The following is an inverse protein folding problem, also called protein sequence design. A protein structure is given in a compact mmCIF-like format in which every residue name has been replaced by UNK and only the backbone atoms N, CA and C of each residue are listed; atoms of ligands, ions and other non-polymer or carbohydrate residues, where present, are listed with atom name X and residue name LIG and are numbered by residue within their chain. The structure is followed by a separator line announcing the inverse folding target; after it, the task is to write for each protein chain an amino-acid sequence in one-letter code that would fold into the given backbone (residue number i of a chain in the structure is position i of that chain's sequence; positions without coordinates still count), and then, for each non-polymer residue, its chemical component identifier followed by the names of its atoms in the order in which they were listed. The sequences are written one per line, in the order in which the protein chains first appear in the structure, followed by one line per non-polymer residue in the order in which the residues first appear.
data_IF_864779794336
#
_entry.id   IF_864779794336
#
_cell.length_a   1.000
_cell.length_b   1.000
_cell.length_c   1.000
_cell.angle_alpha   90.00
_cell.angle_beta   90.00
_cell.angle_gamma   90.00
#
_symmetry.space_group_name_H-M   'P 1'
#
loop_
_entity.id
_entity.type
_entity.pdbx_description
1 polymer ?
#
# COMPACT_ATOMS: atom_id res chain seq x y z
N UNK A 1 16.80 1.34 4.42
CA UNK A 1 16.67 0.08 3.27
C UNK A 1 15.11 0.07 3.32
N UNK A 2 14.73 -0.33 2.12
CA UNK A 2 13.34 -0.74 1.50
C UNK A 2 12.82 -1.92 2.27
N UNK A 3 11.85 -1.89 3.08
CA UNK A 3 11.90 -3.10 3.86
C UNK A 3 11.27 -4.09 2.92
N UNK A 4 9.79 -3.77 1.80
CA UNK A 4 9.36 -4.54 1.13
C UNK A 4 10.39 -5.94 0.32
N UNK A 5 11.45 -5.14 0.30
CA UNK A 5 12.14 -6.32 -0.65
C UNK A 5 13.12 -6.76 0.18
N UNK A 6 14.10 -6.31 1.57
CA UNK A 6 14.74 -6.55 1.83
C UNK A 6 14.05 -7.83 3.03
N UNK A 7 12.87 -8.19 3.29
CA UNK A 7 12.04 -8.58 4.21
C UNK A 7 11.27 -9.45 3.08
N UNK A 8 10.73 -9.08 2.15
CA UNK A 8 9.52 -10.11 1.26
C UNK A 8 10.21 -11.36 0.59
N UNK A 9 11.55 -11.29 0.62
CA UNK A 9 12.30 -11.99 0.30
C UNK A 9 12.45 -13.56 0.74
N UNK A 10 12.68 -13.09 2.47
CA UNK A 10 12.22 -14.36 3.09
C UNK A 10 11.00 -15.31 3.09
N UNK A 11 9.79 -14.18 3.09
CA UNK A 11 8.52 -15.12 2.76
C UNK A 11 8.31 -15.68 1.66
N UNK A 12 8.66 -14.78 0.60
CA UNK A 12 8.71 -16.05 -0.97
C UNK A 12 9.97 -16.91 -0.83
N UNK A 13 10.73 -17.28 -0.17
CA UNK A 13 11.56 -18.67 -0.05
C UNK A 13 10.91 -19.50 0.85
N UNK A 14 10.56 -19.07 2.10
CA UNK A 14 9.58 -20.23 2.92
C UNK A 14 8.46 -20.61 2.46
N UNK A 15 7.49 -19.53 1.60
CA UNK A 15 6.37 -20.36 1.11
C UNK A 15 6.31 -20.99 -0.11
N UNK A 16 7.57 -20.83 -0.64
CA UNK A 16 8.23 -22.15 -1.87
C UNK A 16 8.97 -23.11 -1.07
N UNK A 17 9.28 -23.26 0.10
CA UNK A 17 9.70 -24.06 0.49
C UNK A 17 8.83 -25.10 1.53
N UNK A 18 7.60 -24.37 1.55
CA UNK A 18 6.56 -25.44 2.14
C UNK A 18 6.22 -25.92 1.39
N UNK A 19 5.56 -25.12 0.24
CA UNK A 19 5.17 -25.16 -1.48
C UNK A 19 5.97 -26.93 -1.68
N UNK A 20 6.66 -26.80 -1.82
CA UNK A 20 7.66 -28.03 -2.21
C UNK A 20 8.05 -28.98 -1.30
N UNK A 21 7.99 -28.62 -0.30
CA UNK A 21 8.25 -29.98 0.72
C UNK A 21 9.77 -29.71 1.53
N UNK A 22 10.12 -28.81 1.25
CA UNK A 22 11.40 -28.45 1.73
C UNK A 22 11.69 -29.37 3.35
N UNK A 23 13.12 -29.83 3.37
CA UNK A 23 13.55 -30.60 5.03
C UNK A 23 14.23 -29.31 5.60
N UNK A 24 13.87 -29.37 7.28
CA UNK A 24 14.48 -28.43 7.72
C UNK A 24 15.55 -28.15 7.21
N UNK A 25 16.79 -28.78 6.95
CA UNK A 25 17.84 -28.03 6.45
C UNK A 25 17.69 -27.16 5.34
N UNK A 26 17.01 -27.67 4.39
CA UNK A 26 16.68 -27.13 3.00
C UNK A 26 16.21 -25.78 3.41
N UNK A 27 15.28 -25.81 4.52
CA UNK A 27 14.66 -24.57 4.40
C UNK A 27 15.33 -23.18 5.42
N UNK A 28 16.82 -24.00 6.30
CA UNK A 28 17.89 -23.14 6.82
C UNK A 28 18.59 -22.34 5.78
N UNK A 29 19.01 -23.03 4.56
CA UNK A 29 19.67 -23.24 3.21
C UNK A 29 18.87 -21.95 2.27
N UNK A 30 17.61 -22.17 2.38
CA UNK A 30 17.11 -21.15 1.66
C UNK A 30 17.17 -19.84 2.35
N UNK A 31 16.69 -19.63 3.49
CA UNK A 31 16.90 -18.73 4.32
C UNK A 31 18.38 -17.61 4.12
N UNK A 32 19.21 -18.72 4.14
CA UNK A 32 20.44 -18.38 4.06
C UNK A 32 21.06 -17.46 2.40
N UNK A 33 20.43 -18.74 1.51
CA UNK A 33 20.47 -18.51 0.33
C UNK A 33 19.68 -16.94 -0.33
N UNK A 34 18.53 -16.74 0.55
CA UNK A 34 17.73 -15.41 0.56
C UNK A 34 18.38 -14.35 0.61
N UNK A 35 19.14 -14.17 2.10
CA UNK A 35 19.55 -13.36 2.99
C UNK A 35 20.85 -12.57 2.13
N UNK A 36 21.72 -13.20 1.28
CA UNK A 36 22.80 -13.41 0.36
C UNK A 36 22.05 -12.40 -0.56
N UNK A 37 21.00 -12.38 -1.07
CA UNK A 37 20.41 -11.45 -1.97
C UNK A 37 19.36 -10.53 -1.26
N UNK A 38 19.17 -10.22 -0.30
CA UNK A 38 18.09 -9.44 0.33
C UNK A 38 18.98 -7.89 0.41
N UNK A 39 18.05 -6.95 -0.15
CA UNK A 39 18.43 -5.64 -0.82
C UNK A 39 17.51 -4.61 -0.63
N UNK A 40 17.49 -3.53 -0.76
CA UNK A 40 16.67 -2.21 -1.58
C UNK A 40 16.67 -0.99 -0.82
N UNK A 41 16.92 0.03 -1.83
CA UNK A 41 17.51 1.50 -1.31
C UNK A 41 15.96 2.15 -0.96
N UNK A 42 15.73 2.78 -0.17
CA UNK A 42 15.01 3.69 0.15
C UNK A 42 14.51 4.84 -0.87
N UNK A 43 16.26 5.34 -1.49
CA UNK A 43 16.24 6.48 -2.14
C UNK A 43 15.36 6.17 -3.79
N UNK A 44 15.21 4.79 -3.93
CA UNK A 44 14.41 4.30 -5.42
C UNK A 44 12.76 4.82 -5.25
N UNK A 45 12.16 4.95 -3.73
CA UNK A 45 10.55 5.32 -3.77
C UNK A 45 10.29 6.46 -4.07
N UNK A 46 9.22 6.29 -4.59
CA UNK A 46 8.47 7.54 -5.66
C UNK A 46 9.28 7.68 -6.96
N UNK A 47 9.86 6.51 -7.69
CA UNK A 47 10.15 6.27 -8.68
C UNK A 47 9.69 5.06 -9.69
N UNK A 48 9.89 4.35 -10.96
CA UNK A 48 9.16 3.06 -10.96
C UNK A 48 10.40 2.35 -10.67
N UNK A 49 11.64 2.49 -10.69
CA UNK A 49 12.92 1.81 -10.02
C UNK A 49 12.56 0.95 -8.52
N UNK A 50 11.46 1.74 -7.73
CA UNK A 50 11.00 1.04 -6.47
C UNK A 50 10.35 -0.61 -7.22
N UNK A 51 10.03 -0.80 -7.92
CA UNK A 51 9.40 -2.11 -8.14
C UNK A 51 10.32 -3.40 -8.51
N UNK A 52 11.58 -3.01 -9.41
CA UNK A 52 12.85 -3.76 -9.49
C UNK A 52 12.92 -4.60 -8.51
N UNK A 53 12.96 -4.11 -6.82
CA UNK A 53 13.46 -4.38 -5.82
C UNK A 53 11.99 -5.74 -5.12
N UNK A 54 11.05 -4.61 -4.94
CA UNK A 54 9.84 -5.87 -5.06
C UNK A 54 9.41 -7.17 -6.10
N UNK A 55 9.96 -6.76 -7.24
CA UNK A 55 9.90 -7.85 -7.92
C UNK A 55 11.18 -9.09 -7.96
N UNK A 56 12.53 -8.22 -7.54
CA UNK A 56 13.77 -9.34 -7.07
C UNK A 56 13.43 -10.21 -5.65
N UNK A 57 12.70 -9.36 -4.99
CA UNK A 57 12.80 -10.71 -4.02
C UNK A 57 11.71 -11.38 -4.24
N UNK A 58 10.64 -11.54 -4.61
CA UNK A 58 9.96 -12.48 -5.21
C UNK A 58 10.57 -13.66 -6.08
N UNK A 59 11.35 -12.76 -7.18
CA UNK A 59 11.92 -14.05 -8.11
C UNK A 59 13.38 -14.45 -7.27
N UNK A 60 13.92 -13.95 -6.26
CA UNK A 60 15.32 -14.44 -5.40
C UNK A 60 14.75 -15.49 -4.10
N UNK A 61 13.98 -14.94 -3.78
CA UNK A 61 13.30 -16.22 -2.57
C UNK A 61 12.65 -17.55 -3.52
N UNK A 62 12.11 -17.46 -4.35
CA UNK A 62 11.92 -18.36 -5.58
C UNK A 62 12.95 -19.79 -5.90
N UNK A 63 14.44 -18.65 -6.17
CA UNK A 63 14.88 -19.30 -6.63
C UNK A 63 15.97 -19.89 -5.31
N UNK A 64 16.16 -19.26 -4.31
CA UNK A 64 16.56 -19.58 -3.22
C UNK A 64 15.71 -20.86 -2.01
N UNK A 65 14.76 -20.83 -2.84
CA UNK A 65 14.06 -22.32 -2.60
C UNK A 65 14.52 -23.77 -2.95
N UNK A 66 14.47 -23.13 -4.35
CA UNK A 66 14.76 -24.25 -5.80
C UNK A 66 16.20 -24.61 -5.51
N UNK A 67 17.41 -24.17 -4.91
CA UNK A 67 18.57 -24.28 -5.34
C UNK A 67 19.02 -25.20 -4.08
N UNK A 68 18.21 -24.75 -3.24
CA UNK A 68 18.17 -25.26 -1.59
C UNK A 68 17.48 -26.63 -1.86
N UNK A 69 16.67 -27.02 -2.85
CA UNK A 69 15.83 -28.22 -2.79
C UNK A 69 17.01 -28.91 -3.57
N UNK A 70 18.25 -28.30 -4.12
CA UNK A 70 19.43 -29.14 -5.21
C UNK A 70 20.77 -29.41 -3.80
N UNK A 71 20.17 -29.21 -2.60
CA UNK A 71 21.35 -29.38 -1.43
C UNK A 71 22.29 -28.15 -1.62
N UNK A 72 21.98 -26.99 -2.21
CA UNK A 72 22.94 -25.78 -2.02
C UNK A 72 23.00 -25.15 -0.60
N UNK A 73 23.82 -25.78 -0.23
CA UNK A 73 24.04 -25.26 1.55
C UNK A 73 24.30 -23.99 1.59
N UNK A 74 23.86 -23.60 2.79
CA UNK A 74 24.12 -22.23 3.44
C UNK A 74 24.54 -21.73 5.06
N UNK A 75 24.92 -21.15 5.54
CA UNK A 75 25.31 -20.57 6.63
C UNK A 75 24.11 -21.55 7.87
N UNK A 76 24.56 -22.12 8.73
CA UNK A 76 23.39 -22.70 9.93
C UNK A 76 22.89 -21.59 10.74
N UNK A 77 23.17 -20.54 10.80
CA UNK A 77 22.49 -19.40 11.34
C UNK A 77 22.47 -17.96 10.93
N UNK A 78 21.60 -18.42 9.43
CA UNK A 78 21.64 -16.87 8.30
C UNK A 78 21.05 -15.71 8.84
N UNK A 79 19.96 -15.83 10.00
CA UNK A 79 19.14 -14.84 10.44
C UNK A 79 20.26 -13.94 11.93
N UNK A 80 20.75 -15.30 12.61
CA UNK A 80 20.83 -14.66 13.99
C UNK A 80 22.63 -14.71 13.88
N UNK A 81 22.93 -15.41 12.91
CA UNK A 81 24.57 -15.38 13.44
C UNK A 81 25.62 -14.51 13.26
N UNK A 82 26.66 -14.64 14.14
CA UNK A 82 27.24 -13.20 13.79
C UNK A 82 27.41 -11.81 12.70
N UNK A 83 26.94 -12.47 11.60
CA UNK A 83 26.87 -11.73 10.66
C UNK A 83 26.23 -12.23 9.79
N UNK A 84 24.66 -12.26 10.48
CA UNK A 84 23.37 -12.98 9.59
C UNK A 84 22.85 -11.57 9.70
N UNK A 85 21.75 -11.82 8.68
CA UNK A 85 21.21 -10.80 8.42
C UNK A 85 20.88 -9.88 9.35
N UNK A 86 19.97 -10.11 10.81
CA UNK A 86 19.29 -9.19 11.49
C UNK A 86 20.31 -8.41 11.99
N UNK A 87 21.54 -9.00 12.38
CA UNK A 87 22.62 -7.71 13.16
C UNK A 87 23.16 -6.99 11.78
N UNK A 88 23.39 -7.29 10.79
CA UNK A 88 23.66 -6.48 9.58
C UNK A 88 22.95 -5.48 9.27
N UNK A 89 21.65 -5.15 9.41
CA UNK A 89 20.20 -4.69 8.51
C UNK A 89 19.67 -3.97 9.93
N UNK A 90 20.38 -4.07 11.35
CA UNK A 90 19.41 -3.82 12.68
C UNK A 90 20.70 -3.18 13.43
N UNK A 91 20.30 -2.10 13.70
CA UNK A 91 20.94 -1.30 14.94
C UNK A 91 20.96 -2.24 16.38
N UNK A 92 19.56 -2.38 16.57
CA UNK A 92 18.88 -2.66 17.93
C UNK A 92 17.78 -4.20 17.24
N UNK A 93 18.65 -5.15 17.09
CA UNK A 93 17.32 -6.22 16.93
C UNK A 93 17.37 -6.44 17.63
N UNK A 94 15.61 -6.78 17.81
CA UNK A 94 14.88 -7.74 18.30
C UNK A 94 14.12 -9.15 18.58
N UNK A 95 15.63 -9.89 18.38
CA UNK A 95 15.26 -11.13 18.17
C UNK A 95 13.79 -12.20 18.51
N UNK A 96 13.34 -11.82 19.66
CA UNK A 96 12.43 -12.63 20.51
C UNK A 96 10.73 -12.23 19.80
N UNK A 97 10.73 -11.06 18.63
CA UNK A 97 10.26 -10.66 17.92
C UNK A 97 9.56 -11.87 16.81
N UNK A 98 10.42 -12.72 16.83
CA UNK A 98 10.35 -13.96 15.71
C UNK A 98 9.83 -14.92 16.39
N UNK A 99 9.77 -14.70 17.53
CA UNK A 99 9.16 -16.65 18.10
C UNK A 99 7.85 -15.81 19.22
N UNK A 100 8.08 -15.07 19.20
CA UNK A 100 6.63 -13.83 19.85
C UNK A 100 5.42 -14.44 19.21
N UNK A 101 4.59 -15.27 19.42
CA UNK A 101 3.52 -15.94 18.94
C UNK A 101 3.27 -16.62 18.04
N UNK A 102 4.49 -17.15 17.78
CA UNK A 102 4.91 -17.94 16.40
C UNK A 102 3.52 -19.29 16.51
N UNK A 103 2.83 -19.34 15.94
CA UNK A 103 1.98 -20.75 15.83
C UNK A 103 0.37 -20.59 15.95
N UNK A 104 0.61 -19.28 16.69
CA UNK A 104 -0.67 -18.57 17.35
C UNK A 104 -0.88 -17.58 16.67
N UNK A 105 -0.29 -16.54 16.18
CA UNK A 105 -0.67 -15.09 15.94
C UNK A 105 0.11 -15.66 14.05
N UNK A 106 -0.85 -15.48 13.41
CA UNK A 106 -1.02 -14.85 11.78
C UNK A 106 -0.64 -13.74 11.51
N UNK A 107 0.61 -12.66 10.93
CA UNK A 107 0.74 -11.52 10.86
C UNK A 107 0.68 -11.45 9.87
N UNK A 108 -0.20 -12.09 8.58
CA UNK A 108 -0.78 -11.85 7.36
C UNK A 108 -1.86 -11.59 7.93
N UNK A 109 -3.24 -12.01 8.54
CA UNK A 109 -4.15 -11.35 8.70
C UNK A 109 -4.57 -10.15 9.40
N UNK A 110 -3.42 -9.26 9.50
CA UNK A 110 -3.39 -7.78 10.17
C UNK A 110 -3.02 -6.97 8.89
N UNK A 111 -2.72 -7.35 7.73
CA UNK A 111 -2.79 -6.99 6.16
C UNK A 111 -4.38 -5.64 5.97
N UNK A 112 -4.18 -4.78 5.57
CA UNK A 112 -4.95 -3.34 5.38
C UNK A 112 -4.96 -3.95 3.81
N UNK A 113 -6.32 -2.96 3.43
CA UNK A 113 -6.88 -3.02 1.67
C UNK A 113 -6.92 -1.67 1.51
N UNK A 114 -6.06 -0.64 0.59
CA UNK A 114 -5.95 0.49 0.07
C UNK A 114 -7.47 0.50 -0.82
N UNK A 115 -8.35 1.46 -0.22
CA UNK A 115 -9.55 2.02 -0.51
C UNK A 115 -9.43 2.97 -1.93
N UNK A 116 -8.07 3.77 -2.10
CA UNK A 116 -7.86 4.73 -2.59
C UNK A 116 -6.23 5.06 -3.21
N UNK A 117 -5.94 5.25 -4.44
CA UNK A 117 -4.60 4.80 -4.58
C UNK A 117 -3.35 5.95 -4.44
N UNK A 118 -3.64 6.17 -3.19
CA UNK A 118 -2.68 7.13 -2.31
C UNK A 118 -1.58 6.61 -1.25
N UNK A 119 -0.99 7.43 -0.44
CA UNK A 119 -0.48 7.09 0.58
C UNK A 119 -1.82 6.63 2.11
N UNK A 120 -1.69 5.98 2.85
CA UNK A 120 -2.28 5.74 3.61
C UNK A 120 -2.94 6.34 4.62
N UNK A 121 -1.63 7.67 4.83
CA UNK A 121 -2.31 8.56 5.85
C UNK A 121 -2.94 10.06 5.12
N UNK A 122 -3.01 9.71 3.58
CA UNK A 122 -4.18 10.45 3.07
C UNK A 122 -5.45 9.84 2.81
N UNK A 123 -5.83 8.60 2.98
CA UNK A 123 -7.07 8.08 3.01
C UNK A 123 -7.86 8.88 3.89
N UNK A 124 -7.91 9.25 5.57
CA UNK A 124 -9.40 10.32 6.13
C UNK A 124 -9.04 11.67 5.45
N UNK A 125 -8.59 12.13 4.61
CA UNK A 125 -8.66 13.36 4.07
C UNK A 125 -9.19 12.97 2.51
N UNK A 126 -8.87 12.46 1.97
CA UNK A 126 -10.24 11.66 0.64
C UNK A 126 -11.29 11.62 1.34
N UNK A 127 -11.57 10.67 2.32
CA UNK A 127 -12.85 10.69 2.85
C UNK A 127 -13.65 11.72 3.26
N UNK A 128 -13.06 12.55 3.68
CA UNK A 128 -13.57 13.79 4.23
C UNK A 128 -13.68 14.88 2.96
N UNK A 129 -13.03 14.85 1.96
CA UNK A 129 -13.15 15.40 0.44
C UNK A 129 -14.46 14.76 -0.37
N UNK A 130 -14.91 13.48 0.09
CA UNK A 130 -15.58 12.84 -0.75
C UNK A 130 -17.13 12.58 0.20
N UNK A 131 -17.58 13.08 1.32
CA UNK A 131 -18.39 13.41 1.80
C UNK A 131 -18.60 14.80 1.56
N UNK A 132 -17.58 15.77 1.83
CA UNK A 132 -18.18 17.38 1.50
C UNK A 132 -18.47 17.53 0.18
N UNK A 133 -18.06 16.59 -0.61
CA UNK A 133 -18.43 16.54 -2.37
C UNK A 133 -19.95 16.52 -2.87
N UNK A 134 -20.54 15.50 -1.64
CA UNK A 134 -21.77 15.63 -2.38
C UNK A 134 -22.59 16.60 -1.31
N UNK A 135 -22.33 17.81 -0.77
CA UNK A 135 -22.54 18.68 -0.01
C UNK A 135 -22.62 20.08 -0.89
N UNK A 136 -24.06 20.18 -1.81
CA UNK A 136 -24.04 21.28 -2.68
C UNK A 136 -23.53 22.87 -2.52
N UNK A 137 -23.08 23.07 -1.19
CA UNK A 137 -22.89 24.18 -0.15
C UNK A 137 -21.01 24.18 -0.56
N UNK A 138 -20.44 23.12 -0.67
CA UNK A 138 -18.84 23.28 -0.96
C UNK A 138 -18.74 23.67 -2.57
N UNK A 139 -18.44 24.60 -2.61
CA UNK A 139 -18.20 24.96 -3.89
C UNK A 139 -16.09 25.09 -4.06
N UNK A 140 -16.02 24.39 -4.61
CA UNK A 140 -14.23 24.30 -5.08
C UNK A 140 -13.17 25.79 -5.41
N UNK A 141 -14.17 26.19 -6.08
CA UNK A 141 -13.67 27.87 -6.65
C UNK A 141 -13.82 28.54 -5.59
N UNK A 142 -15.18 28.65 -4.47
CA UNK A 142 -14.78 29.25 -3.06
C UNK A 142 -14.00 28.66 -1.93
N UNK A 143 -13.09 27.86 -2.30
CA UNK A 143 -12.20 27.53 -0.71
C UNK A 143 -11.03 29.06 -1.20
N UNK A 144 -11.20 29.20 0.14
CA UNK A 144 -10.03 30.49 0.52
C UNK A 144 -8.71 29.34 1.15
N UNK A 145 -8.87 28.52 1.78
CA UNK A 145 -7.98 27.96 2.66
C UNK A 145 -8.32 26.63 3.02
N UNK A 146 -7.64 25.53 3.46
CA UNK A 146 -8.11 24.28 4.42
C UNK A 146 -7.22 24.37 5.94
N UNK A 147 -7.52 24.02 6.84
CA UNK A 147 -7.38 23.58 7.82
C UNK A 147 -7.27 22.18 7.95
N UNK A 148 -6.23 21.33 8.07
CA UNK A 148 -5.69 19.91 8.45
C UNK A 148 -5.59 19.62 9.96
N UNK A 149 -6.44 18.83 11.00
CA UNK A 149 -5.64 18.71 11.87
C UNK A 149 -5.38 16.84 11.81
N UNK A 150 -4.27 16.06 12.53
CA UNK A 150 -4.21 14.68 12.34
C UNK A 150 -2.76 14.35 12.89
N UNK A 151 -2.07 13.57 12.92
CA UNK A 151 -1.45 12.85 13.37
C UNK A 151 0.17 13.71 12.37
N UNK A 152 0.79 13.93 12.92
CA UNK A 152 1.96 14.63 12.25
C UNK A 152 2.46 13.84 10.82
N UNK A 153 2.77 12.90 10.85
CA UNK A 153 2.87 11.88 9.44
C UNK A 153 2.79 12.48 8.69
N UNK A 154 0.81 12.56 8.66
CA UNK A 154 0.10 13.69 7.75
C UNK A 154 0.79 14.58 6.83
N UNK A 155 0.88 15.46 8.02
CA UNK A 155 1.95 17.07 7.07
C UNK A 155 2.89 16.42 6.74
N UNK A 156 4.35 15.89 7.43
CA UNK A 156 5.61 15.14 7.13
C UNK A 156 5.27 14.50 5.62
N UNK A 157 4.24 14.04 5.14
CA UNK A 157 4.54 12.71 3.98
C UNK A 157 3.02 13.57 2.85
N UNK A 158 1.94 14.11 3.45
CA UNK A 158 1.42 14.51 2.07
C UNK A 158 1.77 16.20 2.00
N UNK A 159 2.44 17.00 2.74
CA UNK A 159 2.67 18.41 2.30
C UNK A 159 3.09 18.58 1.17
N UNK A 160 2.84 18.57 -0.14
CA UNK A 160 3.82 18.34 -1.31
C UNK A 160 2.63 19.09 -2.51
N UNK A 161 2.90 20.88 -2.26
CA UNK A 161 1.93 21.42 -3.08
C UNK A 161 2.60 21.51 -4.47
N UNK A 162 3.74 21.17 -4.74
CA UNK A 162 4.64 21.81 -6.25
C UNK A 162 4.53 19.82 -7.08
N UNK A 163 3.40 18.99 -7.02
CA UNK A 163 3.47 17.88 -7.79
C UNK A 163 3.41 18.33 -9.21
N UNK A 164 3.91 17.59 -10.11
CA UNK A 164 3.72 17.76 -11.46
C UNK A 164 3.74 16.34 -11.97
N UNK A 165 3.32 15.09 -11.43
CA UNK A 165 3.06 13.61 -12.37
C UNK A 165 2.19 13.12 -11.40
N UNK A 166 1.13 12.44 -12.06
CA UNK A 166 0.46 11.29 -11.38
C UNK A 166 0.92 10.49 -10.12
N UNK A 167 1.79 10.25 -10.11
CA UNK A 167 2.90 9.54 -9.60
C UNK A 167 3.31 10.49 -8.23
N UNK A 168 3.52 11.62 -8.04
CA UNK A 168 4.05 12.33 -7.19
C UNK A 168 2.64 12.63 -6.07
N UNK A 169 1.15 13.00 -7.31
CA UNK A 169 0.23 13.37 -6.95
C UNK A 169 -0.46 12.55 -5.45
N UNK A 170 -0.31 11.07 -6.00
CA UNK A 170 -0.46 10.01 -4.60
C UNK A 170 -0.10 10.37 -3.28
N UNK A 171 0.86 11.48 -3.46
CA UNK A 171 1.25 12.09 -1.98
C UNK A 171 0.81 13.18 -1.57
N UNK A 172 -0.13 13.81 -2.35
CA UNK A 172 -0.37 15.21 -1.93
C UNK A 172 -1.77 15.72 -1.50
N UNK A 173 -1.80 16.07 -0.62
CA UNK A 173 -3.11 16.52 -0.20
C UNK A 173 -3.43 17.95 -0.74
N UNK A 174 -2.66 18.97 -1.21
CA UNK A 174 -3.32 19.45 -2.38
C UNK A 174 -3.73 19.61 -3.28
N UNK A 175 -3.43 18.20 -3.74
CA UNK A 175 -3.91 17.56 -5.36
C UNK A 175 -5.50 16.67 -4.98
N UNK A 176 -5.13 16.07 -3.66
CA UNK A 176 -6.26 15.12 -3.63
C UNK A 176 -7.57 15.96 -3.04
N UNK A 177 -7.24 17.16 -2.30
CA UNK A 177 -8.65 17.75 -1.78
C UNK A 177 -9.24 18.91 -3.21
N UNK A 178 -8.26 19.10 -4.37
CA UNK A 178 -8.84 19.83 -5.38
C UNK A 178 -9.30 18.78 -6.24
N UNK A 179 -8.93 17.66 -6.53
CA UNK A 179 -9.42 16.51 -7.49
C UNK A 179 -10.64 15.96 -6.71
N UNK A 180 -10.73 15.98 -5.50
CA UNK A 180 -11.76 14.69 -5.31
C UNK A 180 -13.02 15.84 -4.76
N UNK A 181 -12.76 17.12 -4.71
CA UNK A 181 -13.76 17.94 -4.28
C UNK A 181 -14.52 18.32 -5.43
N UNK A 182 -13.70 18.91 -6.59
CA UNK A 182 -14.28 19.23 -7.98
C UNK A 182 -14.84 17.82 -8.54
N UNK A 183 -14.68 16.18 -8.42
CA UNK A 183 -14.78 15.14 -9.02
C UNK A 183 -15.82 14.60 -8.52
N UNK A 184 -16.04 14.67 -7.12
CA UNK A 184 -16.48 13.53 -6.54
C UNK A 184 -16.64 12.26 -6.12
N UNK A 185 -14.92 11.99 -6.41
CA UNK A 185 -14.67 10.70 -6.46
C UNK A 185 -13.19 10.74 -6.34
N UNK A 186 -12.58 9.14 -6.01
CA UNK A 186 -10.98 9.34 -5.94
C UNK A 186 -10.58 8.02 -6.84
N UNK A 187 -10.18 7.68 -7.59
CA UNK A 187 -9.62 6.62 -8.19
C UNK A 187 -8.55 7.14 -9.12
N UNK A 188 -8.15 5.85 -9.56
CA UNK A 188 -6.99 5.85 -10.45
C UNK A 188 -6.98 7.26 -11.75
N UNK A 189 -8.07 7.74 -12.30
CA UNK A 189 -8.62 8.74 -13.26
C UNK A 189 -7.98 10.24 -12.52
N UNK A 190 -8.41 10.23 -10.93
CA UNK A 190 -7.89 11.16 -10.39
C UNK A 190 -6.37 12.04 -9.83
N UNK A 191 -5.95 10.55 -9.77
CA UNK A 191 -4.37 10.30 -9.38
C UNK A 191 -2.64 10.47 -10.69
N UNK A 192 -3.56 10.39 -11.68
CA UNK A 192 -3.15 10.64 -13.06
C UNK A 192 -2.50 12.03 -13.38
N UNK A 193 -1.38 11.87 -14.53
CA UNK A 193 -1.10 13.17 -14.82
C UNK A 193 -2.14 14.21 -15.66
N UNK A 194 -3.30 13.34 -16.15
CA UNK A 194 -4.15 14.70 -16.28
C UNK A 194 -4.75 15.77 -16.08
N UNK A 195 -5.03 14.68 -14.45
CA UNK A 195 -5.46 15.23 -13.43
C UNK A 195 -4.55 16.33 -12.64
N UNK A 196 -3.43 16.19 -12.35
CA UNK A 196 -2.03 16.92 -12.31
C UNK A 196 -2.74 18.15 -12.62
N UNK A 197 -2.66 18.42 -13.93
CA UNK A 197 -2.58 18.95 -15.15
C UNK A 197 -3.49 19.95 -14.64
N UNK A 198 -5.15 19.57 -14.71
CA UNK A 198 -5.98 20.10 -14.36
C UNK A 198 -6.44 20.69 -13.19
N UNK A 199 -5.77 20.70 -11.83
CA UNK A 199 -5.61 21.41 -10.79
C UNK A 199 -4.53 22.40 -10.44
N UNK A 200 -3.76 21.93 -11.39
CA UNK A 200 -2.28 22.91 -11.62
C UNK A 200 -2.86 23.98 -12.71
N UNK A 201 -3.45 23.96 -13.67
CA UNK A 201 -3.88 25.11 -14.77
C UNK A 201 -5.18 26.04 -13.92
N UNK A 202 -6.04 25.41 -13.07
CA UNK A 202 -7.42 25.95 -12.83
C UNK A 202 -6.79 26.78 -11.76
N UNK A 203 -5.49 26.55 -10.60
CA UNK A 203 -5.04 26.81 -9.38
C UNK A 203 -6.08 26.64 -8.38
N UNK A 204 -6.97 25.94 -7.90
CA UNK A 204 -7.75 25.26 -7.21
C UNK A 204 -6.79 24.72 -5.95
N UNK A 205 -5.92 24.04 -6.42
CA UNK A 205 -5.06 23.48 -4.81
C UNK A 205 -4.45 24.64 -3.87
N UNK A 206 -5.55 24.41 -2.47
CA UNK A 206 -5.52 25.24 -2.01
C UNK A 206 -4.50 25.21 -1.17
N UNK A 207 -3.99 26.34 -0.11
CA UNK A 207 -3.56 26.76 0.91
C UNK A 207 -3.91 25.42 2.23
N UNK A 208 -2.83 24.92 2.46
CA UNK A 208 -2.95 24.21 3.85
C UNK A 208 -2.30 24.69 4.82
N UNK A 209 -2.91 24.89 6.17
CA UNK A 209 -2.73 24.24 7.48
C UNK A 209 -2.78 23.52 7.80
N UNK A 210 -1.48 22.83 8.33
CA UNK A 210 -1.41 21.29 9.11
C UNK A 210 -1.13 21.43 10.21
N UNK A 211 -2.10 21.14 11.19
CA UNK A 211 -1.99 21.06 13.15
C UNK A 211 -1.61 19.79 12.90
N UNK A 212 -0.50 19.27 13.87
CA UNK A 212 -0.21 18.42 13.83
C UNK A 212 -0.68 17.97 15.35
N UNK A 213 -1.33 16.90 15.52
CA UNK A 213 -1.59 16.55 16.91
C UNK A 213 -1.16 15.01 16.82
N UNK A 214 -0.82 14.13 17.70
CA UNK A 214 0.16 13.03 18.31
C UNK A 214 -1.14 12.72 19.21
N UNK A 215 -2.41 13.03 19.31
CA UNK A 215 -3.36 12.11 19.51
C UNK A 215 -4.87 11.45 19.27
N UNK A 216 -4.18 11.98 17.10
CA UNK A 216 -5.02 11.18 16.42
C UNK A 216 -3.75 9.91 15.86
N UNK A 217 -5.02 9.19 15.55
CA UNK A 217 -4.50 7.58 14.87
C UNK A 217 -4.36 8.40 13.46
N UNK A 218 -3.35 7.63 12.55
CA UNK A 218 -2.99 7.82 11.53
C UNK A 218 -3.71 8.23 10.00
N UNK A 219 -4.88 7.35 10.59
CA UNK A 219 -6.06 6.65 9.62
C UNK A 219 -7.68 7.95 9.91
N UNK A 220 -6.71 8.90 11.27
CA UNK A 220 -7.61 10.08 10.87
C UNK A 220 -7.79 11.40 10.91
N UNK A 221 -8.38 12.22 10.36
CA UNK A 221 -8.22 13.43 10.44
C UNK A 221 -9.62 14.41 10.78
N UNK A 222 -9.50 15.10 11.01
CA UNK A 222 -10.38 17.11 11.24
C UNK A 222 -9.87 17.85 9.83
N UNK A 223 -10.99 17.95 8.99
CA UNK A 223 -10.44 18.88 8.13
C UNK A 223 -11.79 20.34 8.05
N UNK A 224 -11.39 21.58 7.89
CA UNK A 224 -12.05 22.64 8.28
C UNK A 224 -11.75 22.82 6.64
N UNK A 225 -12.48 23.53 6.27
CA UNK A 225 -13.02 24.00 4.33
C UNK A 225 -13.15 25.46 4.59
N UNK A 226 -12.11 26.74 4.99
CA UNK A 226 -12.59 28.13 4.77
C UNK A 226 -12.99 29.01 3.48
N UNK A 227 -14.09 29.00 3.15
CA UNK A 227 -14.57 30.04 2.59
C UNK A 227 -14.04 30.94 2.22
N UNK A 228 -14.36 31.68 0.73
CA UNK A 228 -13.88 33.22 0.23
C UNK A 228 -14.88 33.87 1.06
N UNK A 229 -16.22 33.56 1.28
CA UNK A 229 -16.98 34.58 2.02
C UNK A 229 -17.16 35.10 3.46
N UNK A 230 -16.05 33.98 3.98
CA UNK A 230 -15.88 33.60 5.89
C UNK A 230 -16.83 32.80 6.15
N UNK A 231 -17.62 31.57 5.43
CA UNK A 231 -17.86 30.57 5.83
C UNK A 231 -16.90 29.57 6.34
N UNK A 232 -17.70 28.42 6.52
CA UNK A 232 -16.49 27.18 7.08
C UNK A 232 -17.40 25.72 6.90
N UNK A 233 -16.64 25.11 6.26
CA UNK A 233 -17.17 23.30 5.84
C UNK A 233 -15.99 21.87 7.52
N UNK A 234 -16.95 21.41 7.63
CA UNK A 234 -16.04 20.78 8.70
C UNK A 234 -16.64 19.30 8.31
N UNK A 235 -15.54 18.20 8.12
CA UNK A 235 -15.90 16.90 8.38
C UNK A 235 -14.53 16.47 9.44
N UNK A 236 -15.27 15.43 10.17
CA UNK A 236 -14.03 14.65 10.90
C UNK A 236 -14.26 12.69 10.41
N UNK A 237 -12.92 12.40 10.15
CA UNK A 237 -12.69 11.12 9.96
C UNK A 237 -12.25 10.42 10.85
N UNK A 238 -12.82 9.50 11.93
CA UNK A 238 -12.07 9.03 13.08
C UNK A 238 -11.63 7.80 13.02
N UNK A 239 -11.67 7.35 11.37
CA UNK A 239 -11.07 5.69 10.84
C UNK A 239 -11.26 5.95 9.83
N UNK A 240 -9.90 6.19 8.83
CA UNK A 240 -10.86 5.90 7.22
C UNK A 240 -10.51 4.39 7.11
N UNK A 241 -11.32 3.68 5.94
CA UNK A 241 -11.43 2.63 5.86
C UNK A 241 -10.47 2.15 4.86
N UNK A 242 -10.18 0.70 5.33
CA UNK A 242 -9.38 0.12 4.96
C UNK A 242 -8.37 -0.75 5.80
N UNK A 243 -8.32 0.07 7.16
CA UNK A 243 -7.88 -0.59 8.43
C UNK A 243 -8.78 -1.12 8.99
N UNK A 244 -8.25 -1.98 10.21
CA UNK A 244 -9.12 -2.91 10.75
C UNK A 244 -10.29 -2.55 11.60
N UNK A 245 -10.14 -1.05 11.67
CA UNK A 245 -11.32 -0.07 12.55
C UNK A 245 -12.45 0.21 11.80
N UNK A 246 -12.20 0.15 10.03
CA UNK A 246 -12.74 0.45 9.25
C UNK A 246 -12.42 -0.22 7.97
N UNK A 247 -13.21 -1.64 7.94
CA UNK A 247 -12.48 -2.58 6.91
C UNK A 247 -13.32 -2.04 5.70
N UNK A 248 -12.65 -2.69 4.43
CA UNK A 248 -13.43 -2.50 3.12
C UNK A 248 -14.43 -3.62 3.55
N UNK A 249 -15.73 -3.33 2.45
CA UNK A 249 -16.70 -4.68 2.33
C UNK A 249 -15.77 -5.41 1.20
N UNK A 250 -16.86 -6.82 1.74
CA UNK A 250 -16.33 -7.39 0.62
C UNK A 250 -16.96 -7.30 -0.53
N UNK A 251 -17.70 -6.93 -1.08
CA UNK A 251 -18.69 -5.59 -2.29
C UNK A 251 -17.34 -4.58 -2.79
N UNK A 252 -16.91 -3.99 -1.69
CA UNK A 252 -16.37 -2.80 -2.14
C UNK A 252 -14.81 -3.29 -2.81
N UNK A 253 -14.25 -4.51 -2.51
CA UNK A 253 -13.04 -5.61 -2.49
C UNK A 253 -13.34 -5.99 -4.08
N UNK A 254 -14.42 -6.36 -4.45
CA UNK A 254 -14.71 -7.04 -5.50
C UNK A 254 -15.00 -5.84 -6.90
N UNK A 255 -15.51 -5.02 -6.72
CA UNK A 255 -16.00 -3.77 -7.03
C UNK A 255 -14.36 -3.11 -7.42
N UNK A 256 -13.79 -3.17 -6.38
CA UNK A 256 -12.36 -2.75 -6.88
C UNK A 256 -11.44 -3.39 -7.59
N UNK A 257 -11.43 -4.78 -7.44
CA UNK A 257 -10.98 -5.68 -8.30
C UNK A 257 -11.23 -5.68 -9.75
N UNK A 258 -12.36 -5.44 -9.82
CA UNK A 258 -13.67 -5.15 -11.50
C UNK A 258 -12.62 -4.23 -12.25
N UNK A 259 -12.55 -2.70 -10.99
CA UNK A 259 -12.28 -1.68 -11.45
C UNK A 259 -10.63 -1.35 -11.96
N UNK A 260 -10.05 -2.27 -11.24
CA UNK A 260 -8.44 -2.51 -11.61
C UNK A 260 -7.93 -3.19 -12.84
N UNK A 261 -9.09 -4.32 -12.79
CA UNK A 261 -8.83 -5.45 -14.25
C UNK A 261 -9.50 -4.26 -15.39
N UNK A 262 -10.17 -3.89 -15.28
CA UNK A 262 -10.53 -2.96 -16.67
C UNK A 262 -9.49 -1.32 -16.97
N UNK A 263 -9.14 -0.88 -15.92
CA UNK A 263 -8.32 -0.39 -16.01
C UNK A 263 -6.80 -0.63 -16.37
N UNK A 264 -6.28 -2.16 -16.00
CA UNK A 264 -5.28 -2.99 -16.67
C UNK A 264 -5.22 -3.19 -17.68
N UNK A 265 -6.49 -3.29 -18.37
CA UNK A 265 -6.73 -3.76 -19.99
C UNK A 265 -6.83 -5.35 -19.76
N UNK A 266 -7.40 -6.09 -18.60
CA UNK A 266 -8.01 -6.96 -18.22
C UNK A 266 -9.18 -7.30 -19.50
N UNK A 267 -9.70 -8.26 -20.55
CA UNK A 267 -10.26 -8.43 -21.49
C UNK A 267 -11.36 -9.49 -21.10
N UNK A 268 -10.92 -10.47 -20.11
CA UNK A 268 -11.98 -11.19 -19.44
C UNK A 268 -13.15 -10.44 -18.74
N UNK A 269 -14.44 -11.55 -18.48
CA UNK A 269 -15.02 -11.64 -17.24
C UNK A 269 -14.02 -11.17 -15.57
N UNK A 270 -14.50 -10.63 -15.03
CA UNK A 270 -13.55 -10.55 -13.49
C UNK A 270 -14.73 -11.51 -12.87
N UNK A 271 -15.33 -11.92 -12.57
CA UNK A 271 -16.39 -12.88 -12.15
C UNK A 271 -15.99 -14.24 -11.39
N UNK A 272 -15.62 -14.68 -12.55
CA UNK A 272 -15.51 -16.22 -12.65
C UNK A 272 -13.54 -15.80 -11.30
N UNK A 273 -12.77 -15.03 -11.66
CA UNK A 273 -11.51 -14.37 -11.34
C UNK A 273 -11.95 -14.15 -9.80
N UNK A 274 -13.18 -13.57 -9.41
CA UNK A 274 -13.55 -13.32 -8.07
C UNK A 274 -13.37 -14.11 -7.75
N UNK A 275 -14.61 -14.84 -8.19
CA UNK A 275 -15.13 -16.06 -7.34
C UNK A 275 -14.30 -17.34 -7.05
N UNK A 276 -13.20 -17.46 -7.48
CA UNK A 276 -12.16 -18.41 -7.32
C UNK A 276 -10.87 -17.87 -6.40
N UNK A 277 -11.19 -16.59 -6.74
CA UNK A 277 -10.22 -16.04 -5.14
C UNK A 277 -11.00 -16.15 -3.85
N UNK A 278 -12.31 -15.77 -3.68
CA UNK A 278 -13.09 -16.01 -2.71
C UNK A 278 -13.20 -17.41 -1.92
N UNK A 279 -12.66 -18.63 -2.70
CA UNK A 279 -13.02 -20.19 -2.59
C UNK A 279 -11.65 -20.44 -2.55
N UNK A 280 -10.74 -20.09 -2.56
CA UNK A 280 -9.09 -20.30 -2.85
C UNK A 280 -8.82 -21.23 -1.80
N UNK A 281 -8.85 -21.41 -0.59
CA UNK A 281 -8.99 -22.19 0.68
C UNK A 281 -9.30 -23.74 0.60
N UNK A 282 -10.93 -23.50 -0.57
CA UNK A 282 -11.30 -25.17 -0.65
C UNK A 282 -11.10 -25.21 -2.05
N UNK A 283 -10.56 -24.42 -2.55
CA UNK A 283 -9.82 -24.92 -4.59
C UNK A 283 -8.77 -25.76 -4.29
N UNK A 284 -9.58 -27.34 -5.54
CA UNK A 284 -8.87 -28.55 -6.07
C UNK A 284 -7.28 -27.78 -6.60
N UNK A 285 -7.14 -27.04 -7.34
CA UNK A 285 -6.24 -26.70 -8.15
C UNK A 285 -6.02 -25.05 -8.02
N UNK A 286 -5.01 -24.50 -7.26
CA UNK A 286 -4.33 -22.91 -7.48
C UNK A 286 -4.06 -22.73 -8.43
N UNK A 287 -3.83 -23.40 -9.13
CA UNK A 287 -3.18 -22.75 -10.61
C UNK A 287 -4.35 -22.21 -11.49
N UNK A 288 -5.11 -22.67 -11.75
CA UNK A 288 -6.99 -22.65 -11.98
C UNK A 288 -7.13 -20.58 -12.21
N UNK A 289 -6.45 -19.74 -10.89
CA UNK A 289 -6.75 -18.46 -10.71
C UNK A 289 -5.78 -18.22 -11.65
N UNK A 290 -4.73 -18.65 -11.85
CA UNK A 290 -3.29 -18.01 -12.27
C UNK A 290 -4.02 -17.83 -14.24
N UNK A 291 -4.96 -19.19 -14.24
CA UNK A 291 -5.03 -19.62 -15.91
C UNK A 291 -6.32 -18.13 -16.10
N UNK A 292 -7.37 -17.97 -14.79
CA UNK A 292 -8.72 -17.17 -15.09
C UNK A 292 -8.10 -15.37 -14.90
N UNK A 293 -6.70 -15.56 -14.23
CA UNK A 293 -6.00 -14.14 -14.07
C UNK A 293 -5.31 -13.73 -15.55
N UNK A 294 -5.12 -14.97 -16.55
CA UNK A 294 -4.62 -14.50 -18.08
C UNK A 294 -5.59 -13.98 -19.13
N UNK A 295 -4.77 -12.77 -19.73
CA UNK A 295 -5.85 -12.53 -20.88
C UNK A 295 -5.72 -13.90 -21.66
N UNK A 296 -6.45 -13.68 -22.92
CA UNK A 296 -6.47 -14.39 -23.98
C UNK A 296 -5.00 -14.28 -24.57
N UNK A 297 -4.10 -15.33 -25.26
CA UNK A 297 -3.21 -14.77 -26.10
C UNK A 297 -3.98 -14.21 -27.58
#
# INVERSE_FOLDING_TARGET
WHITSTCGIFGAAMGIGALTGLSEDQLVWALGNASAQAGGLVETLGTMSKSISVGNAARNGLVSALIAAKDFSGPAAPLDGPRGFIPVFSDTPNQNALFDGLGDIWEIGKNTYKPYPVGVVLNPVVEACLEMSQDEAVVVEDIAGVTLTGHPLLRQRTDRPNVTTGRESQVSAQHAIAIVLRRGRAGLPEFNDEAVVETKQDGIRPDIKFIDDESYDIDAVEMVIHTSQGGSHASKIVAAQGGPRNPMSDEALENKLSNLAIYGGFKRDVGPLSEAIWTLDTAPDAAAIMELAANPA
#
